data_IF_544435696302
#
_entry.id   IF_544435696302
#
_cell.length_a   1.000
_cell.length_b   1.000
_cell.length_c   1.000
_cell.angle_alpha   90.00
_cell.angle_beta   90.00
_cell.angle_gamma   90.00
#
_symmetry.space_group_name_H-M   'P 1'
#
loop_
_entity.id
_entity.type
_entity.pdbx_description
1 polymer ?
#
# COMPACT_ATOMS: atom_id res chain seq x y z
N UNK A 1 -1.14 14.47 -11.07
CA UNK A 1 -1.92 15.12 -9.49
C UNK A 1 -2.23 13.91 -8.32
N UNK A 2 -0.90 14.56 -7.35
CA UNK A 2 -0.89 13.58 -6.40
C UNK A 2 -0.99 14.10 -5.38
N UNK A 3 -0.86 13.73 -3.74
CA UNK A 3 -0.87 14.47 -2.21
C UNK A 3 0.38 12.89 -1.61
N UNK A 4 0.88 13.72 -1.25
CA UNK A 4 1.46 13.19 0.31
C UNK A 4 2.09 13.41 1.37
N UNK A 5 1.98 12.39 2.03
CA UNK A 5 1.59 12.39 3.90
C UNK A 5 0.29 12.86 3.86
N UNK A 6 -0.74 12.68 3.63
CA UNK A 6 -1.98 12.48 3.67
C UNK A 6 -2.39 11.71 5.59
N UNK A 7 -1.63 11.02 5.72
CA UNK A 7 -2.34 10.21 6.87
C UNK A 7 -2.86 8.93 6.65
N UNK A 8 -3.42 8.85 5.68
CA UNK A 8 -4.05 7.44 5.15
C UNK A 8 -3.26 6.42 4.73
N UNK A 9 -2.40 5.69 5.93
CA UNK A 9 -1.57 4.50 5.85
C UNK A 9 -2.34 3.56 4.90
N UNK A 10 -1.40 2.68 4.68
CA UNK A 10 -1.66 1.53 3.91
C UNK A 10 -0.97 0.48 4.24
N UNK A 11 -0.32 0.38 5.95
CA UNK A 11 0.51 -0.76 6.49
C UNK A 11 -0.91 -1.06 7.27
N UNK A 12 -1.23 -1.92 7.62
CA UNK A 12 -1.96 -2.50 8.70
C UNK A 12 -1.32 -3.80 9.72
N UNK A 13 -1.91 -3.70 10.78
CA UNK A 13 -1.19 -5.04 11.23
C UNK A 13 -2.12 -5.49 12.77
N UNK A 14 -2.00 -6.60 13.19
CA UNK A 14 -2.73 -7.01 14.38
C UNK A 14 -0.96 -7.65 14.79
N UNK A 15 -1.61 -8.31 16.11
CA UNK A 15 -0.53 -9.30 16.83
C UNK A 15 0.42 -10.04 16.05
N UNK A 16 -0.61 -10.89 15.11
CA UNK A 16 0.38 -12.14 14.30
C UNK A 16 -0.15 -11.94 13.02
N UNK A 17 -0.05 -10.79 12.32
CA UNK A 17 -0.19 -10.19 11.04
C UNK A 17 -0.16 -8.71 10.58
N UNK A 18 0.55 -8.68 9.31
CA UNK A 18 0.57 -7.43 8.54
C UNK A 18 -0.04 -7.72 7.37
N UNK A 19 -0.82 -6.85 6.78
CA UNK A 19 -1.20 -6.73 5.81
C UNK A 19 -0.99 -4.98 5.08
N UNK A 20 -0.43 -5.69 3.95
CA UNK A 20 -0.11 -4.71 2.99
C UNK A 20 -0.92 -3.89 1.67
N UNK A 21 -1.47 -2.81 1.48
CA UNK A 21 -2.46 -2.28 0.87
C UNK A 21 -1.73 -1.51 -0.12
N UNK A 22 -2.40 -1.79 -1.73
CA UNK A 22 -1.79 -0.85 -2.80
C UNK A 22 -3.16 -0.64 -3.61
N UNK A 23 -3.70 0.35 -4.11
CA UNK A 23 -3.99 0.73 -5.66
C UNK A 23 -5.76 1.64 -4.75
N UNK A 24 -6.95 1.02 -5.56
CA UNK A 24 -7.84 2.55 -5.29
C UNK A 24 -8.17 2.37 -3.89
N UNK A 25 -8.06 3.61 -3.31
CA UNK A 25 -8.55 4.19 -2.17
C UNK A 25 -9.96 3.70 -1.19
N UNK A 26 -10.71 3.14 -2.15
CA UNK A 26 -12.20 2.96 -1.06
C UNK A 26 -11.95 1.63 -0.73
N UNK A 27 -11.31 0.55 -1.86
CA UNK A 27 -11.55 -0.21 -1.51
C UNK A 27 -10.39 -0.47 -0.17
N UNK A 28 -9.16 0.01 -0.23
CA UNK A 28 -7.91 0.00 0.81
C UNK A 28 -9.27 0.53 2.25
N UNK A 29 -10.09 1.34 1.89
CA UNK A 29 -10.81 2.02 3.40
C UNK A 29 -11.70 1.06 3.59
N UNK A 30 -12.52 0.33 2.90
CA UNK A 30 -12.96 -1.17 3.47
C UNK A 30 -12.53 -2.01 4.23
N UNK A 31 -10.90 -2.29 3.03
CA UNK A 31 -10.21 -3.11 3.61
C UNK A 31 -9.23 -2.80 5.50
N UNK A 32 -9.28 -1.83 5.38
CA UNK A 32 -8.87 -0.84 6.81
C UNK A 32 -9.98 -1.47 8.07
N UNK A 33 -10.88 -0.29 7.47
CA UNK A 33 -12.30 -0.99 8.43
C UNK A 33 -12.79 -2.33 9.08
N UNK A 34 -12.72 -3.41 8.04
CA UNK A 34 -12.69 -4.86 8.07
C UNK A 34 -12.04 -5.67 8.95
N UNK A 35 -10.13 -5.17 8.71
CA UNK A 35 -9.43 -5.52 9.42
C UNK A 35 -9.36 -5.10 11.13
N UNK A 36 -9.32 -4.13 11.36
CA UNK A 36 -9.59 -3.51 12.69
C UNK A 36 -10.69 -3.69 13.12
N UNK A 37 -12.17 -4.49 12.45
CA UNK A 37 -13.16 -5.22 13.05
C UNK A 37 -13.42 -6.46 13.29
N UNK A 38 -14.16 -7.06 13.16
CA UNK A 38 -14.51 -8.58 13.26
C UNK A 38 -14.17 -8.91 11.82
N UNK A 39 -12.72 -9.68 12.03
CA UNK A 39 -12.41 -10.42 10.64
C UNK A 39 -13.11 -11.94 10.69
N UNK A 40 -13.72 -12.28 11.54
CA UNK A 40 -14.76 -13.39 11.45
C UNK A 40 -15.83 -13.23 10.29
N UNK A 41 -15.89 -11.69 9.92
CA UNK A 41 -16.75 -11.53 8.62
C UNK A 41 -16.67 -11.49 6.91
N UNK A 42 -17.09 -11.67 6.25
CA UNK A 42 -16.58 -11.34 5.14
C UNK A 42 -15.63 -10.75 4.74
N UNK A 43 -14.78 -10.42 4.17
CA UNK A 43 -13.36 -9.86 3.85
C UNK A 43 -14.21 -8.71 2.65
N UNK A 44 -14.09 -7.90 2.65
CA UNK A 44 -14.22 -6.52 1.53
C UNK A 44 -13.55 -7.48 0.10
N UNK A 45 -14.55 -6.82 -0.74
CA UNK A 45 -13.55 -6.77 -2.48
C UNK A 45 -12.61 -6.39 -3.10
N UNK A 46 -12.02 -7.16 -3.75
CA UNK A 46 -10.56 -6.48 -4.21
C UNK A 46 -10.19 -5.79 -5.50
N UNK A 47 -12.14 -6.09 -5.95
CA UNK A 47 -12.07 -4.82 -7.53
C UNK A 47 -13.44 -4.54 -7.56
N UNK A 48 -13.37 -3.26 -8.10
CA UNK A 48 -15.03 -3.15 -8.57
C UNK A 48 -14.77 -2.40 -10.12
N UNK A 49 -15.54 -2.53 -10.77
CA UNK A 49 -15.61 -2.46 -12.39
C UNK A 49 -13.61 -2.07 -12.73
N UNK A 50 -13.13 -1.19 -13.01
CA UNK A 50 -12.04 -1.08 -13.51
C UNK A 50 -10.90 -1.21 -12.23
N UNK A 51 -11.66 -0.53 -11.07
CA UNK A 51 -10.46 -0.30 -10.05
C UNK A 51 -10.27 -1.67 -9.06
N UNK A 52 -9.18 -1.53 -8.77
CA UNK A 52 -8.25 -2.92 -7.95
C UNK A 52 -7.59 -1.93 -6.95
N UNK A 53 -7.31 -3.55 -6.02
CA UNK A 53 -6.48 -3.55 -4.67
C UNK A 53 -6.04 -4.62 -4.56
N UNK A 54 -4.29 -4.33 -4.64
CA UNK A 54 -3.23 -4.93 -4.54
C UNK A 54 -2.85 -5.34 -2.97
N UNK A 55 -2.76 -6.72 -2.41
CA UNK A 55 -2.57 -7.14 -1.05
C UNK A 55 -1.63 -7.44 -0.63
N UNK A 56 -0.95 -7.62 0.05
CA UNK A 56 0.40 -8.72 0.88
C UNK A 56 -0.04 -8.79 2.28
N UNK A 57 -0.24 -10.24 2.57
CA UNK A 57 0.04 -10.76 3.71
C UNK A 57 1.18 -10.98 4.39
N UNK A 58 1.27 -10.64 6.02
CA UNK A 58 2.42 -11.35 6.35
C UNK A 58 2.19 -11.88 7.53
N UNK A 59 2.80 -12.87 7.62
CA UNK A 59 2.03 -14.03 9.07
C UNK A 59 4.07 -13.60 9.84
N UNK A 60 3.60 -12.75 11.14
CA UNK A 60 4.62 -12.40 11.79
C UNK A 60 5.30 -13.31 12.65
N UNK A 61 4.72 -14.11 13.31
CA UNK A 61 4.93 -15.60 14.15
C UNK A 61 6.43 -16.29 13.21
N UNK A 62 5.66 -16.54 11.84
CA UNK A 62 6.45 -17.12 11.02
C UNK A 62 7.42 -16.56 9.94
N UNK A 63 7.41 -15.53 10.18
CA UNK A 63 8.12 -14.55 9.25
C UNK A 63 7.79 -14.58 7.67
N UNK A 64 6.52 -14.98 7.49
CA UNK A 64 6.73 -14.93 6.07
C UNK A 64 5.33 -14.75 5.29
N UNK A 65 5.74 -14.35 3.55
CA UNK A 65 4.09 -13.95 3.34
C UNK A 65 3.07 -14.69 2.46
N UNK A 66 2.38 -14.97 3.26
CA UNK A 66 1.17 -15.82 3.17
C UNK A 66 0.36 -15.33 1.91
N UNK A 67 0.69 -14.29 1.59
CA UNK A 67 -0.30 -13.75 0.22
C UNK A 67 0.62 -12.97 -0.49
N UNK A 68 0.81 -12.33 -1.70
CA UNK A 68 0.57 -11.12 -2.43
C UNK A 68 -0.27 -11.44 -3.46
N UNK A 69 -0.49 -10.15 -4.24
CA UNK A 69 -1.09 -9.87 -5.51
C UNK A 69 -0.33 -8.68 -6.18
N UNK A 70 -0.09 -9.20 -7.00
CA UNK A 70 0.57 -8.05 -8.29
C UNK A 70 1.89 -8.57 -8.58
N UNK A 71 2.77 -7.71 -9.30
CA UNK A 71 4.24 -7.96 -9.44
C UNK A 71 4.72 -7.83 -8.55
N UNK A 72 5.85 -8.68 -8.53
CA UNK A 72 6.80 -8.42 -7.27
C UNK A 72 7.80 -8.62 -7.89
N UNK A 73 9.32 -8.28 -7.52
CA UNK A 73 10.86 -8.62 -7.26
C UNK A 73 10.97 -9.20 -6.57
N UNK A 74 11.28 -10.63 -6.40
CA UNK A 74 11.60 -11.27 -5.11
C UNK A 74 12.67 -11.26 -5.03
N UNK A 75 13.64 -11.27 -3.62
CA UNK A 75 15.34 -11.55 -4.00
C UNK A 75 15.01 -12.71 -2.83
N UNK A 76 15.67 -14.13 -3.19
CA UNK A 76 15.70 -14.81 -2.69
C UNK A 76 17.18 -15.56 -2.05
N UNK A 77 17.78 -16.14 -1.71
CA UNK A 77 18.78 -16.39 -1.32
C UNK A 77 18.51 -18.34 -0.67
N UNK A 78 19.05 -19.00 -1.73
CA UNK A 78 19.38 -20.88 -1.21
C UNK A 78 17.99 -20.87 -0.69
N UNK A 79 17.10 -20.55 -1.92
CA UNK A 79 15.80 -21.37 -2.18
C UNK A 79 14.99 -20.21 -0.96
N UNK A 80 15.35 -19.67 -0.06
CA UNK A 80 14.24 -19.00 0.95
C UNK A 80 14.13 -17.42 0.70
N UNK A 81 12.83 -16.66 0.32
CA UNK A 81 12.65 -15.23 0.21
C UNK A 81 12.74 -14.85 0.93
N UNK A 82 14.16 -13.47 0.96
CA UNK A 82 14.65 -12.33 1.48
C UNK A 82 14.40 -11.35 1.76
N UNK A 83 13.62 -11.25 0.67
CA UNK A 83 12.95 -9.88 0.38
C UNK A 83 11.87 -9.73 -0.94
N UNK A 84 10.90 -9.24 -0.91
CA UNK A 84 10.18 -8.74 -1.66
C UNK A 84 10.16 -7.11 -1.97
N UNK A 85 10.10 -6.60 -3.08
CA UNK A 85 10.00 -5.19 -3.52
C UNK A 85 8.44 -5.03 -4.62
N UNK A 86 7.93 -4.45 -4.55
CA UNK A 86 6.68 -3.81 -5.79
C UNK A 86 7.03 -2.43 -6.06
N UNK A 87 6.15 -1.76 -7.07
CA UNK A 87 6.37 -0.60 -7.67
C UNK A 87 7.47 -0.09 -8.66
N UNK A 88 7.37 1.19 -8.81
CA UNK A 88 8.34 1.86 -9.61
C UNK A 88 9.73 1.82 -9.51
N UNK A 89 9.83 1.81 -7.96
CA UNK A 89 11.27 1.72 -7.26
C UNK A 89 11.84 0.91 -6.59
N UNK A 90 11.30 -0.66 -6.93
CA UNK A 90 11.47 -1.99 -6.93
C UNK A 90 12.63 -2.08 -7.31
N UNK A 91 13.16 -1.92 -8.23
CA UNK A 91 14.77 -2.10 -9.22
C UNK A 91 15.86 -1.50 -8.17
N UNK A 92 15.64 0.06 -7.93
CA UNK A 92 16.72 0.49 -7.32
C UNK A 92 16.97 0.13 -5.63
N UNK A 93 15.27 0.18 -5.27
CA UNK A 93 15.59 -0.68 -3.67
C UNK A 93 16.21 -2.30 -3.20
N UNK A 94 15.62 -2.84 -4.74
CA UNK A 94 16.19 -4.50 -4.41
C UNK A 94 17.69 -4.11 -4.52
N UNK A 95 18.40 -3.45 -5.59
CA UNK A 95 20.28 -2.83 -5.86
C UNK A 95 20.56 -2.63 -4.32
N UNK A 96 19.80 -1.93 -3.92
CA UNK A 96 20.82 -1.45 -2.50
C UNK A 96 20.37 -2.74 -1.61
N UNK A 97 19.43 -3.24 -1.62
CA UNK A 97 19.23 -4.38 -0.48
C UNK A 97 20.63 -5.71 -1.00
N UNK A 98 20.53 -5.46 -2.23
CA UNK A 98 21.94 -7.07 -2.59
C UNK A 98 23.27 -6.50 -1.86
N UNK A 99 23.54 -5.16 -0.97
CA UNK A 99 24.52 -4.56 -0.70
C UNK A 99 24.16 -4.47 1.11
N UNK A 100 22.96 -3.76 1.17
CA UNK A 100 22.79 -3.29 2.56
C UNK A 100 21.94 -4.20 3.61
N UNK A 101 21.27 -5.42 3.06
CA UNK A 101 20.70 -5.97 3.18
C UNK A 101 19.69 -5.33 4.93
N UNK A 102 19.13 -4.18 4.28
CA UNK A 102 18.20 -3.29 4.96
C UNK A 102 17.18 -2.37 4.74
N UNK A 103 15.83 -2.57 4.62
CA UNK A 103 14.82 -2.65 4.40
C UNK A 103 15.00 -0.82 4.53
N UNK A 104 14.64 -0.42 5.31
CA UNK A 104 15.07 1.06 5.03
C UNK A 104 15.86 2.01 4.82
N UNK A 105 17.00 1.46 4.40
CA UNK A 105 18.19 2.29 3.31
C UNK A 105 17.81 2.23 1.77
N UNK A 106 16.83 0.78 1.63
CA UNK A 106 16.20 0.33 0.27
C UNK A 106 15.47 0.96 -0.15
N UNK A 107 14.13 1.44 0.16
CA UNK A 107 13.18 2.27 0.40
C UNK A 107 14.20 3.86 0.05
N UNK A 108 15.17 4.36 1.37
CA UNK A 108 15.45 5.39 1.23
C UNK A 108 16.62 5.79 -0.55
N UNK A 109 17.28 4.82 -0.99
CA UNK A 109 17.63 4.92 -1.53
C UNK A 109 16.48 4.68 -3.42
N UNK A 110 15.79 3.94 -2.85
CA UNK A 110 14.50 3.89 -3.92
C UNK A 110 14.18 5.42 -4.34
N UNK A 111 13.39 6.32 -3.18
CA UNK A 111 13.15 7.85 -3.41
C UNK A 111 14.27 8.74 -4.08
N UNK A 112 15.70 8.49 -3.46
CA UNK A 112 16.80 9.09 -4.75
C UNK A 112 16.89 9.21 -6.09
N UNK A 113 16.18 7.75 -6.37
CA UNK A 113 16.34 7.35 -7.69
C UNK A 113 15.18 7.26 -8.40
N UNK A 114 14.38 6.79 -8.16
CA UNK A 114 12.71 6.85 -8.80
C UNK A 114 11.87 8.35 -8.44
N UNK A 115 11.97 8.88 -9.61
CA UNK A 115 10.66 10.29 -9.30
C UNK A 115 9.65 9.88 -9.10
N UNK A 116 8.99 8.52 -9.12
CA UNK A 116 7.77 8.23 -8.63
C UNK A 116 7.60 7.82 -7.10
N UNK A 117 8.60 7.66 -6.65
CA UNK A 117 8.62 7.23 -5.37
C UNK A 117 9.04 8.49 -4.61
N UNK A 118 8.59 8.67 -3.42
CA UNK A 118 8.87 9.83 -2.29
C UNK A 118 8.12 9.76 -1.12
N UNK A 119 8.10 10.61 -0.45
CA UNK A 119 7.34 11.20 1.15
C UNK A 119 8.71 10.40 1.77
N UNK A 120 7.78 9.91 3.56
CA UNK A 120 8.67 9.01 4.20
C UNK A 120 8.69 7.99 4.27
N UNK A 121 9.58 7.14 4.60
CA UNK A 121 9.99 5.78 4.79
C UNK A 121 8.97 5.54 5.89
N UNK A 122 7.92 4.56 5.93
CA UNK A 122 6.36 3.72 6.56
C UNK A 122 7.29 2.43 6.61
N UNK A 123 7.32 2.14 8.15
CA UNK A 123 7.60 0.35 8.22
C UNK A 123 7.45 0.03 9.81
N UNK A 124 7.50 -1.06 9.57
CA UNK A 124 6.94 -2.37 10.77
C UNK A 124 8.23 -3.02 11.20
N UNK A 125 8.73 -3.33 12.39
CA UNK A 125 9.63 -4.15 12.48
C UNK A 125 9.03 -4.61 13.57
N UNK A 126 8.60 -5.86 13.23
CA UNK A 126 8.52 -6.99 14.52
C UNK A 126 9.40 -8.11 14.69
N UNK A 127 10.39 -7.80 14.52
CA UNK A 127 11.71 -8.99 15.16
C UNK A 127 12.05 -8.00 16.36
N UNK A 128 12.59 -6.68 16.61
CA UNK A 128 13.42 -6.27 17.41
C UNK A 128 12.15 -5.20 18.47
N UNK A 129 11.35 -5.78 19.03
CA UNK A 129 11.02 -4.76 20.26
C UNK A 129 9.69 -4.25 19.57
N UNK A 130 9.24 -4.27 18.40
CA UNK A 130 7.82 -3.52 18.00
C UNK A 130 8.27 -2.21 16.90
N UNK A 131 8.86 -1.78 16.49
CA UNK A 131 8.86 -0.38 16.08
C UNK A 131 8.64 -0.47 15.09
N UNK A 132 7.52 0.92 15.53
CA UNK A 132 6.06 0.86 13.96
C UNK A 132 6.35 2.62 13.40
N UNK A 133 6.18 3.03 12.15
CA UNK A 133 6.48 4.30 11.78
C UNK A 133 5.39 4.21 10.31
N UNK A 134 3.75 4.21 10.73
CA UNK A 134 2.72 3.55 10.06
C UNK A 134 2.01 5.22 10.33
N UNK A 135 1.27 5.42 9.22
CA UNK A 135 0.20 6.36 9.30
C UNK A 135 -1.06 6.21 9.76
N UNK A 136 -1.73 6.46 10.77
CA UNK A 136 -3.16 6.17 10.42
C UNK A 136 -4.13 7.35 11.42
N UNK A 137 -3.85 8.43 10.78
CA UNK A 137 -4.45 9.52 11.37
C UNK A 137 -5.58 10.04 10.45
N UNK A 138 -5.85 9.52 9.59
CA UNK A 138 -6.75 9.72 8.09
C UNK A 138 -7.16 8.41 8.03
N UNK A 139 -8.68 7.67 8.26
CA UNK A 139 -9.15 6.81 7.80
C UNK A 139 -9.85 6.90 7.01
N UNK A 140 -10.40 7.84 6.21
CA UNK A 140 -11.61 7.52 4.91
C UNK A 140 -11.21 8.66 3.86
N UNK A 141 -11.43 8.12 2.65
CA UNK A 141 -11.28 8.61 1.72
C UNK A 141 -11.52 9.68 1.20
N UNK A 142 -12.92 10.59 2.41
CA UNK A 142 -13.35 11.72 2.08
C UNK A 142 -12.59 12.78 2.96
N UNK A 143 -12.06 12.32 4.03
CA UNK A 143 -10.49 13.22 4.24
C UNK A 143 -9.66 13.49 3.36
N UNK A 144 -8.84 11.93 2.79
CA UNK A 144 -8.18 12.29 1.38
C UNK A 144 -8.10 13.13 0.70
N UNK A 145 -9.75 13.46 0.59
CA UNK A 145 -10.13 14.08 -0.66
C UNK A 145 -9.67 15.67 -0.37
N UNK A 146 -10.13 15.81 0.83
CA UNK A 146 -10.55 17.42 1.59
C UNK A 146 -8.90 17.50 1.99
N UNK A 147 -7.79 16.59 2.09
CA UNK A 147 -6.68 17.18 2.05
C UNK A 147 -5.84 17.36 0.97
N UNK A 148 -6.38 16.19 -0.42
CA UNK A 148 -5.93 17.06 -1.89
C UNK A 148 -6.40 18.12 -2.25
N UNK A 149 -7.49 18.67 -1.66
CA UNK A 149 -8.07 19.93 -2.42
C UNK A 149 -7.58 20.96 -1.42
N UNK A 150 -6.39 20.70 -0.53
CA UNK A 150 -5.68 22.09 0.02
C UNK A 150 -4.75 22.09 -0.03
N UNK A 151 -3.76 20.92 -0.39
CA UNK A 151 -2.54 20.48 -0.52
C UNK A 151 -2.07 19.12 -1.53
N UNK A 152 -3.37 18.83 -2.34
CA UNK A 152 -2.72 18.55 -4.01
C UNK A 152 -1.67 19.54 -4.43
N UNK A 153 -0.37 18.43 -5.53
CA UNK A 153 0.55 18.64 -6.05
C UNK A 153 0.31 18.39 -7.65
N UNK A 154 0.50 19.18 -8.45
CA UNK A 154 1.00 18.72 -9.84
C UNK A 154 1.99 18.31 -10.26
N UNK A 155 2.44 17.06 -10.67
CA UNK A 155 3.94 16.86 -11.21
C UNK A 155 3.74 17.00 -12.70
N UNK A 156 4.55 17.03 -13.36
CA UNK A 156 5.06 17.47 -15.02
C UNK A 156 5.78 16.37 -15.44
N UNK A 157 5.01 14.75 -15.05
CA UNK A 157 5.60 13.63 -16.08
C UNK A 157 6.69 13.24 -17.13
N UNK A 158 6.20 14.58 -17.79
CA UNK A 158 7.12 14.93 -19.40
C UNK A 158 8.98 15.02 -18.79
N UNK A 159 8.71 15.93 -17.39
CA UNK A 159 9.82 16.39 -16.94
C UNK A 159 9.60 16.23 -15.48
N UNK A 160 9.88 15.33 -15.09
CA UNK A 160 9.82 14.71 -13.16
C UNK A 160 10.92 15.22 -12.30
N UNK A 161 12.10 16.22 -13.26
CA UNK A 161 13.10 16.66 -12.65
C UNK A 161 12.58 18.23 -12.45
N UNK A 162 11.49 18.74 -12.88
CA UNK A 162 10.50 20.23 -12.85
C UNK A 162 10.03 20.22 -11.07
N UNK A 163 10.03 20.99 -10.38
CA UNK A 163 9.61 21.62 -9.41
C UNK A 163 8.12 21.23 -9.39
N UNK A 164 7.57 20.60 -8.67
CA UNK A 164 5.94 20.17 -8.33
C UNK A 164 5.40 21.64 -8.11
N UNK A 165 4.15 21.93 -8.43
CA UNK A 165 3.16 22.93 -8.52
C UNK A 165 1.91 22.77 -7.60
N UNK A 166 1.89 23.53 -6.95
CA UNK A 166 0.31 23.61 -6.13
C UNK A 166 -1.20 23.46 -7.11
N UNK A 167 -2.31 22.74 -6.79
CA UNK A 167 -3.34 23.30 -7.49
C UNK A 167 -3.36 24.34 -7.36
N UNK A 168 -4.04 25.19 -8.60
CA UNK A 168 -4.69 26.65 -8.75
C UNK A 168 -6.45 26.30 -8.17
N UNK A 169 -6.78 27.53 -7.88
CA UNK A 169 -8.22 27.15 -7.57
C UNK A 169 -9.77 26.71 -8.41
N UNK A 170 -8.98 27.12 -10.04
CA UNK A 170 -9.65 26.75 -11.10
C UNK A 170 -9.99 25.21 -10.87
N UNK A 171 -8.76 24.65 -10.90
CA UNK A 171 -8.62 23.20 -11.17
C UNK A 171 -9.11 22.73 -9.93
N UNK A 172 -8.99 23.27 -8.47
CA UNK A 172 -9.41 22.69 -7.23
C UNK A 172 -11.18 22.52 -7.35
N UNK A 173 -11.43 24.04 -7.99
CA UNK A 173 -13.09 23.34 -8.16
C UNK A 173 -13.27 22.54 -9.00
N UNK A 174 -12.69 22.32 -10.71
CA UNK A 174 -12.56 21.27 -11.04
C UNK A 174 -12.62 19.83 -10.36
N UNK A 175 -11.62 19.47 -9.80
CA UNK A 175 -10.89 18.39 -8.65
C UNK A 175 -12.54 17.91 -7.98
N UNK A 176 -12.86 18.64 -7.61
CA UNK A 176 -14.17 19.21 -6.10
C UNK A 176 -15.36 18.70 -7.01
N UNK A 177 -15.74 19.12 -8.18
CA UNK A 177 -17.01 18.32 -8.71
C UNK A 177 -17.04 16.53 -9.13
N UNK A 178 -15.54 16.53 -9.88
CA UNK A 178 -15.07 15.04 -10.38
C UNK A 178 -15.33 14.18 -9.48
N UNK A 179 -14.56 14.61 -7.80
CA UNK A 179 -14.90 13.98 -6.56
C UNK A 179 -16.17 13.38 -6.25
N UNK A 180 -17.31 14.85 -6.16
CA UNK A 180 -18.23 14.39 -5.90
C UNK A 180 -19.38 13.56 -6.47
N UNK A 181 -19.04 13.36 -7.80
CA UNK A 181 -19.55 12.98 -8.87
C UNK A 181 -19.03 11.27 -9.10
N UNK A 182 -17.90 10.75 -8.33
CA UNK A 182 -17.47 9.62 -8.43
C UNK A 182 -16.69 9.57 -9.69
N UNK A 183 -16.07 10.40 -10.40
CA UNK A 183 -15.16 9.95 -12.04
C UNK A 183 -13.99 10.22 -11.22
N UNK A 184 -13.42 10.85 -10.23
CA UNK A 184 -12.33 10.31 -9.49
C UNK A 184 -12.11 10.34 -8.45
N UNK A 185 -11.39 9.13 -7.58
CA UNK A 185 -10.82 8.63 -6.24
C UNK A 185 -9.36 8.32 -6.25
N UNK A 186 -9.18 8.97 -5.22
CA UNK A 186 -7.41 8.92 -4.72
C UNK A 186 -7.10 7.13 -4.85
N UNK A 187 -6.29 7.29 -5.42
CA UNK A 187 -5.48 5.61 -5.87
C UNK A 187 -4.32 5.64 -5.03
N UNK A 188 -3.55 4.53 -4.08
CA UNK A 188 -2.55 4.30 -4.41
C UNK A 188 -1.72 3.85 -5.02
N UNK A 189 -0.77 4.35 -5.55
CA UNK A 189 0.30 3.90 -7.29
C UNK A 189 0.37 2.24 -7.05
N UNK A 190 -0.02 1.39 -7.77
CA UNK A 190 0.04 0.14 -7.87
C UNK A 190 0.84 -0.31 -8.66
N UNK A 191 2.05 -1.43 -8.89
CA UNK A 191 3.37 -1.65 -9.93
C UNK A 191 2.40 -1.68 -11.44
N UNK A 192 3.27 -2.84 -11.58
CA UNK A 192 2.14 -3.42 -13.27
C UNK A 192 1.22 -3.82 -12.06
N UNK A 193 -0.31 -3.55 -13.08
CA UNK A 193 -1.27 -4.68 -12.60
C UNK A 193 -1.79 -5.85 -12.90
N UNK A 194 -1.84 -6.77 -12.38
CA UNK A 194 -2.05 -8.30 -12.22
C UNK A 194 -3.50 -8.28 -12.39
N UNK A 195 -4.60 -8.69 -13.01
CA UNK A 195 -5.76 -9.71 -12.87
C UNK A 195 -6.10 -10.33 -11.50
N UNK A 196 -7.17 -10.17 -11.25
CA UNK A 196 -7.27 -10.83 -9.67
C UNK A 196 -8.25 -12.57 -11.04
N UNK A 197 -7.59 -13.32 -10.66
CA UNK A 197 -8.25 -14.97 -11.26
C UNK A 197 -9.04 -15.53 -10.07
N UNK A 198 -9.71 -16.67 -10.55
CA UNK A 198 -10.30 -17.63 -9.14
C UNK A 198 -9.22 -17.79 -8.80
N UNK A 199 -8.16 -18.77 -9.28
CA UNK A 199 -6.90 -19.11 -8.14
C UNK A 199 -6.46 -17.96 -7.17
N UNK A 200 -5.85 -16.83 -7.74
CA UNK A 200 -5.47 -15.55 -6.36
C UNK A 200 -6.91 -15.01 -5.64
N UNK A 201 -7.85 -15.57 -5.94
CA UNK A 201 -9.10 -15.16 -4.83
C UNK A 201 -8.86 -16.49 -3.81
N UNK A 202 -8.89 -17.87 -4.29
CA UNK A 202 -9.11 -19.01 -3.30
C UNK A 202 -7.30 -19.00 -2.93
N UNK A 203 -6.40 -18.46 -3.15
CA UNK A 203 -5.18 -18.09 -2.17
C UNK A 203 -5.09 -17.12 -1.36
N UNK A 204 -6.16 -15.94 -1.61
CA UNK A 204 -6.16 -14.89 -1.08
C UNK A 204 -7.52 -15.33 0.35
N UNK A 205 -8.47 -16.21 0.05
CA UNK A 205 -9.47 -16.70 0.75
C UNK A 205 -8.83 -17.77 1.83
N UNK A 206 -7.85 -18.59 1.22
CA UNK A 206 -6.97 -19.37 2.35
C UNK A 206 -6.03 -18.76 3.34
N UNK A 207 -5.43 -17.35 2.52
CA UNK A 207 -4.53 -16.64 3.71
C UNK A 207 -5.77 -16.18 4.59
N UNK A 208 -6.90 -15.16 4.24
CA UNK A 208 -7.77 -14.67 5.60
C UNK A 208 -8.29 -16.05 6.67
N UNK A 209 -8.14 -17.64 5.68
CA UNK A 209 -8.99 -18.36 6.35
C UNK A 209 -7.88 -18.88 7.80
N UNK A 210 -6.55 -18.60 7.41
CA UNK A 210 -5.85 -18.60 8.45
C UNK A 210 -5.63 -18.08 9.44
N UNK A 211 -5.62 -16.67 9.27
CA UNK A 211 -5.80 -15.45 10.05
C UNK A 211 -6.99 -15.40 10.85
N UNK A 212 -7.99 -16.04 10.47
CA UNK A 212 -8.91 -16.34 11.34
C UNK A 212 -9.15 -17.26 12.56
N UNK A 213 -8.01 -18.03 11.80
CA UNK A 213 -7.47 -19.50 12.70
C UNK A 213 -7.03 -18.68 13.85
N UNK A 214 -5.28 -18.70 13.70
CA UNK A 214 -5.03 -17.82 14.83
C UNK A 214 -5.40 -17.20 15.63
N UNK A 215 -6.60 -16.17 15.02
CA UNK A 215 -6.96 -15.38 16.02
C UNK A 215 -8.10 -15.93 17.45
N UNK A 216 -8.55 -17.16 16.96
CA UNK A 216 -9.75 -18.14 17.49
C UNK A 216 -8.46 -19.27 18.81
N UNK A 217 -7.27 -19.33 18.32
CA UNK A 217 -6.45 -19.48 18.87
C UNK A 217 -5.48 -19.03 20.21
N UNK A 218 -5.77 -17.51 19.99
CA UNK A 218 -4.94 -16.56 21.06
C UNK A 218 -6.35 -15.82 22.00
N UNK A 219 -7.66 -16.83 22.03
CA UNK A 219 -8.78 -16.37 22.59
C UNK A 219 -9.19 -17.38 23.56
#
# INVERSE_FOLDING_TARGET
MYIDNTGFGKLLQNESFIIVLAGNGMLIEHWKNWFKSDISKPSPDVETGEAFLQVAIINKDRNELTFSSGEHLPLSERCELKALFSGSGSKYAAHNWREKQCAKESISAAISADCYTGGEVRFIDFNHGGKLNIEDTVNTIKEVNQTLLKRGLIMDTNNPGRKHRPLTNAEVENIRNLVANGDITPSAPTGRSSPWTTEKRHQLDAAIDEMRRHQKEEC
#
